data_IF_952025016704
#
_entry.id   IF_952025016704
#
_cell.length_a   1.000
_cell.length_b   1.000
_cell.length_c   1.000
_cell.angle_alpha   90.00
_cell.angle_beta   90.00
_cell.angle_gamma   90.00
#
_symmetry.space_group_name_H-M   'P 1'
#
loop_
_entity.id
_entity.type
_entity.pdbx_description
1 polymer ?
#
# COMPACT_ATOMS: atom_id res chain seq x y z
N UNK A 1 -12.20 16.92 0.00
CA UNK A 1 -12.70 16.47 1.29
C UNK A 1 -11.77 16.40 2.63
N UNK A 2 -10.47 16.73 2.38
CA UNK A 2 -9.72 16.38 3.30
C UNK A 2 -9.90 17.47 4.66
N UNK A 3 -9.13 16.68 6.19
CA UNK A 3 -9.79 17.56 7.31
C UNK A 3 -10.94 18.26 7.39
N UNK A 4 -11.94 18.03 6.67
CA UNK A 4 -13.26 18.38 6.78
C UNK A 4 -14.22 18.01 8.27
N UNK A 5 -13.48 17.28 8.93
CA UNK A 5 -14.23 16.21 10.21
C UNK A 5 -15.36 15.82 9.89
N UNK A 6 -15.40 14.99 8.52
CA UNK A 6 -16.69 14.33 7.95
C UNK A 6 -16.52 12.80 8.72
N UNK A 7 -17.90 13.00 9.94
CA UNK A 7 -17.69 11.34 10.69
C UNK A 7 -18.69 10.63 10.10
N UNK A 8 -19.64 10.99 9.15
CA UNK A 8 -20.11 9.87 8.10
C UNK A 8 -20.39 10.23 6.73
N UNK A 9 -20.56 9.25 5.50
CA UNK A 9 -20.51 9.62 4.10
C UNK A 9 -22.11 9.19 4.28
N UNK A 10 -22.64 8.73 3.67
CA UNK A 10 -24.02 8.37 3.40
C UNK A 10 -23.50 7.72 2.20
N UNK A 11 -24.41 6.17 2.20
CA UNK A 11 -24.24 5.12 0.98
C UNK A 11 -24.57 5.53 -0.31
N UNK A 12 -25.21 6.48 -0.70
CA UNK A 12 -25.54 7.45 -1.78
C UNK A 12 -25.00 8.42 -2.47
N UNK A 13 -24.39 9.00 -1.47
CA UNK A 13 -23.26 10.24 -1.43
C UNK A 13 -22.42 10.43 -2.72
N UNK A 14 -22.22 8.78 -3.35
CA UNK A 14 -21.60 9.31 -4.47
C UNK A 14 -22.17 8.20 -5.52
N UNK A 15 -23.17 7.49 -5.26
CA UNK A 15 -23.80 6.59 -6.82
C UNK A 15 -24.92 7.37 -7.48
N UNK A 16 -24.52 9.22 -7.76
CA UNK A 16 -25.21 9.77 -8.43
C UNK A 16 -23.82 10.35 -9.54
N UNK A 17 -22.73 10.51 -8.92
CA UNK A 17 -21.18 10.96 -9.56
C UNK A 17 -20.61 9.80 -9.95
N UNK A 18 -21.27 9.88 -11.53
CA UNK A 18 -20.57 8.71 -12.22
C UNK A 18 -19.26 9.50 -12.91
N UNK A 19 -19.13 11.00 -12.71
CA UNK A 19 -17.39 11.18 -13.21
C UNK A 19 -16.39 11.49 -12.11
N UNK A 20 -16.44 11.03 -10.92
CA UNK A 20 -15.81 10.97 -10.01
C UNK A 20 -14.20 10.62 -10.48
N UNK A 21 -13.36 11.10 -10.66
CA UNK A 21 -12.06 10.78 -11.22
C UNK A 21 -10.90 10.52 -9.71
N UNK A 22 -11.40 11.90 -9.02
CA UNK A 22 -10.12 11.71 -7.36
C UNK A 22 -11.70 12.13 -6.39
N UNK A 23 -11.01 11.59 -5.38
CA UNK A 23 -12.23 11.66 -4.39
C UNK A 23 -10.64 11.47 -3.29
N UNK A 24 -10.86 12.36 -2.51
CA UNK A 24 -10.02 13.00 -0.88
C UNK A 24 -10.65 13.20 0.27
N UNK A 25 -10.59 11.70 1.27
CA UNK A 25 -11.59 11.89 2.46
C UNK A 25 -10.96 11.63 3.44
N UNK A 26 -9.62 11.84 3.47
CA UNK A 26 -8.24 11.70 4.67
C UNK A 26 -8.30 12.84 5.41
N UNK A 27 -8.52 12.43 6.23
CA UNK A 27 -8.08 13.23 7.70
C UNK A 27 -9.13 13.41 8.24
N UNK A 28 -10.58 12.37 8.13
CA UNK A 28 -11.88 12.51 8.18
C UNK A 28 -12.26 12.31 9.72
N UNK A 29 -11.52 11.31 10.40
CA UNK A 29 -11.89 10.02 11.35
C UNK A 29 -13.02 9.45 11.01
N UNK A 30 -13.03 9.03 10.26
CA UNK A 30 -14.50 8.02 9.37
C UNK A 30 -14.19 6.98 9.85
N UNK A 31 -15.08 6.74 10.94
CA UNK A 31 -14.61 5.23 11.60
C UNK A 31 -15.16 3.66 10.61
N UNK A 32 -16.04 3.70 9.81
CA UNK A 32 -16.23 2.71 8.67
C UNK A 32 -16.30 3.01 7.44
N UNK A 33 -15.81 2.61 6.40
CA UNK A 33 -15.82 2.49 5.33
C UNK A 33 -16.14 1.46 4.49
N UNK A 34 -17.35 1.02 3.55
CA UNK A 34 -17.84 0.12 2.90
C UNK A 34 -17.94 0.07 1.33
N UNK A 35 -17.70 -1.25 0.89
CA UNK A 35 -17.73 -1.42 -0.40
C UNK A 35 -19.26 -0.58 -1.04
N UNK A 36 -20.04 -0.23 -0.97
CA UNK A 36 -21.30 0.69 -1.14
C UNK A 36 -20.89 1.81 -1.09
N UNK A 37 -20.40 2.50 -0.37
CA UNK A 37 -20.21 3.78 -0.84
C UNK A 37 -19.08 3.87 -2.07
N UNK A 38 -18.41 3.22 -2.54
CA UNK A 38 -17.87 3.20 -3.78
C UNK A 38 -18.26 2.22 -5.23
N UNK A 39 -20.09 1.74 -4.84
CA UNK A 39 -20.54 0.90 -5.63
C UNK A 39 -21.04 2.20 -6.80
N UNK A 40 -20.44 1.31 -7.83
CA UNK A 40 -20.12 2.28 -9.28
C UNK A 40 -19.43 3.52 -10.21
N UNK A 41 -18.64 3.38 -8.25
CA UNK A 41 -17.66 4.29 -8.73
C UNK A 41 -16.40 4.47 -9.50
N UNK A 42 -16.76 3.48 -11.10
CA UNK A 42 -15.77 2.89 -11.96
C UNK A 42 -14.67 4.11 -12.39
N UNK A 43 -15.34 5.34 -12.56
CA UNK A 43 -14.39 6.47 -13.29
C UNK A 43 -13.37 6.80 -11.92
N UNK A 44 -13.18 6.44 -10.92
CA UNK A 44 -12.34 6.90 -9.95
C UNK A 44 -10.98 6.64 -10.54
N UNK A 45 -10.05 7.16 -10.58
CA UNK A 45 -8.59 7.19 -10.76
C UNK A 45 -7.69 7.20 -9.65
N UNK A 46 -8.37 8.06 -8.41
CA UNK A 46 -7.23 8.46 -7.47
C UNK A 46 -7.89 8.67 -6.25
N UNK A 47 -7.87 8.25 -4.99
CA UNK A 47 -8.70 7.59 -4.24
C UNK A 47 -7.81 7.88 -2.90
N UNK A 48 -7.88 8.69 -2.31
CA UNK A 48 -7.34 8.86 -0.24
C UNK A 48 -8.06 9.35 0.40
N UNK A 49 -7.76 8.49 1.55
CA UNK A 49 -8.63 7.87 2.83
C UNK A 49 -7.90 8.08 3.98
N UNK A 50 -6.21 8.13 3.88
CA UNK A 50 -5.63 8.53 4.85
C UNK A 50 -5.70 8.82 6.23
N UNK A 51 -5.32 8.96 6.96
CA UNK A 51 -5.16 9.99 8.21
C UNK A 51 -6.66 9.09 8.98
N UNK A 52 -7.21 8.35 8.55
CA UNK A 52 -8.48 7.94 9.44
C UNK A 52 -8.43 6.53 10.18
N UNK A 53 -7.66 6.72 11.52
CA UNK A 53 -7.10 6.14 12.34
C UNK A 53 -8.67 4.65 12.15
N UNK A 54 -8.24 3.53 12.77
CA UNK A 54 -9.14 2.72 13.21
C UNK A 54 -10.52 2.40 12.47
N UNK A 55 -10.52 3.49 11.18
CA UNK A 55 -11.62 3.13 9.75
C UNK A 55 -11.62 1.37 9.59
N UNK A 56 -12.52 1.09 9.90
CA UNK A 56 -12.63 -0.37 9.63
C UNK A 56 -13.49 -0.42 8.27
N UNK A 57 -12.22 -0.70 7.01
CA UNK A 57 -12.30 -1.32 5.77
C UNK A 57 -13.16 -2.32 5.51
N UNK A 58 -13.94 -2.85 4.88
CA UNK A 58 -14.83 -4.08 4.36
C UNK A 58 -13.99 -4.82 3.60
N UNK A 59 -13.84 -6.04 3.49
CA UNK A 59 -12.67 -6.81 2.58
C UNK A 59 -13.21 -6.48 1.00
N UNK A 60 -14.29 -5.54 0.87
CA UNK A 60 -15.16 -5.43 -1.21
C UNK A 60 -15.12 -3.99 -0.96
N UNK A 61 -14.65 -3.38 -0.34
CA UNK A 61 -14.14 -1.68 0.31
C UNK A 61 -13.58 -1.19 -1.66
N UNK A 62 -12.80 -1.34 -2.22
CA UNK A 62 -12.39 -1.09 -3.29
C UNK A 62 -12.61 -2.01 -4.79
N UNK A 63 -14.01 -3.03 -3.99
CA UNK A 63 -14.09 -3.64 -5.32
C UNK A 63 -14.41 -3.52 -6.01
N UNK A 64 -15.24 -2.24 -6.41
CA UNK A 64 -16.12 -1.76 -7.64
C UNK A 64 -15.27 -0.59 -8.51
N UNK A 65 -13.85 -0.13 -7.93
CA UNK A 65 -12.80 0.54 -8.33
C UNK A 65 -12.14 0.18 -9.28
N UNK A 66 -12.41 0.16 -10.16
CA UNK A 66 -12.07 -1.15 -11.70
C UNK A 66 -10.96 0.13 -12.00
N UNK A 67 -10.87 1.24 -12.12
CA UNK A 67 -10.03 2.36 -12.99
C UNK A 67 -9.37 2.68 -11.74
N UNK A 68 -8.82 2.18 -10.54
CA UNK A 68 -8.12 3.34 -9.66
C UNK A 68 -6.75 2.93 -10.11
N UNK A 69 -5.74 4.19 -10.19
CA UNK A 69 -4.47 4.13 -10.30
C UNK A 69 -3.58 4.50 -9.02
N UNK A 70 -4.14 5.50 -8.45
CA UNK A 70 -3.71 5.58 -6.65
C UNK A 70 -4.67 5.58 -5.77
N UNK A 71 -4.21 4.80 -4.39
CA UNK A 71 -4.62 4.21 -3.62
C UNK A 71 -3.86 5.13 -2.60
N UNK A 72 -4.12 5.65 -1.76
CA UNK A 72 -3.51 6.27 -0.30
C UNK A 72 -4.15 5.72 0.96
N UNK A 73 -4.32 4.58 1.66
CA UNK A 73 -4.42 4.24 2.62
C UNK A 73 -3.66 4.39 4.48
N UNK A 74 -2.53 5.28 3.83
CA UNK A 74 -1.58 5.90 5.29
C UNK A 74 -1.82 5.81 6.26
N UNK A 75 -1.65 5.71 7.57
CA UNK A 75 -1.56 6.17 9.02
C UNK A 75 -3.20 5.80 8.80
N UNK A 76 -4.16 4.61 9.10
CA UNK A 76 -4.80 3.96 9.16
C UNK A 76 -4.90 3.19 9.98
N UNK A 77 -4.03 2.61 11.04
CA UNK A 77 -3.88 2.03 11.79
C UNK A 77 -4.13 0.19 11.60
N UNK A 78 -3.84 0.05 9.72
CA UNK A 78 -3.94 -1.12 9.51
C UNK A 78 -3.02 -1.93 10.07
N UNK A 79 -3.76 -3.23 10.54
CA UNK A 79 -2.69 -4.04 10.94
C UNK A 79 -2.05 -5.44 10.40
N UNK A 80 -2.81 -5.57 9.16
CA UNK A 80 -2.74 -6.54 8.10
C UNK A 80 -3.37 -5.96 6.23
N UNK A 81 -2.74 -6.02 5.47
CA UNK A 81 -3.37 -5.71 4.31
C UNK A 81 -4.43 -7.37 3.53
N UNK A 82 -5.27 -7.28 3.07
CA UNK A 82 -6.21 -8.44 2.90
C UNK A 82 -6.72 -8.19 1.40
N UNK A 83 -5.86 -9.35 0.99
CA UNK A 83 -5.65 -9.87 -0.80
C UNK A 83 -7.01 -9.19 -1.42
N UNK A 84 -7.87 -9.78 -0.84
CA UNK A 84 -9.61 -9.51 -1.31
C UNK A 84 -9.92 -8.20 -1.94
N UNK A 85 -9.45 -7.26 -1.23
CA UNK A 85 -9.64 -5.66 -1.62
C UNK A 85 -8.52 -5.38 -2.35
N UNK A 86 -7.97 -6.09 -2.70
CA UNK A 86 -6.96 -5.35 -4.34
C UNK A 86 -7.27 -6.43 -5.27
N UNK A 87 -8.19 -7.09 -5.60
CA UNK A 87 -8.40 -8.05 -6.35
C UNK A 87 -8.50 -7.28 -7.71
N UNK A 88 -9.38 -6.48 -8.12
CA UNK A 88 -10.14 -5.27 -8.47
C UNK A 88 -9.56 -4.69 -9.38
N UNK A 89 -8.45 -4.04 -8.25
CA UNK A 89 -7.39 -2.65 -9.10
C UNK A 89 -6.49 -3.08 -9.89
N UNK A 90 -7.21 -3.38 -11.00
CA UNK A 90 -6.33 -4.16 -12.07
C UNK A 90 -5.35 -3.32 -12.79
N UNK A 91 -5.64 -1.80 -12.63
CA UNK A 91 -4.69 -0.54 -13.17
C UNK A 91 -3.99 0.31 -11.67
N UNK A 92 -3.87 -0.50 -10.80
CA UNK A 92 -3.60 0.51 -9.65
C UNK A 92 -1.75 0.21 -10.12
N UNK A 93 -1.24 1.70 -9.58
CA UNK A 93 0.31 2.20 -10.08
C UNK A 93 0.94 2.46 -8.77
N UNK A 94 -0.12 3.02 -8.03
CA UNK A 94 0.74 3.80 -6.39
C UNK A 94 -0.09 3.15 -5.55
N UNK A 95 0.37 2.48 -4.61
CA UNK A 95 -0.30 2.30 -2.97
C UNK A 95 0.85 2.26 -2.24
N UNK A 96 0.21 3.70 -1.38
CA UNK A 96 0.60 3.85 0.09
C UNK A 96 0.10 3.65 0.71
N UNK A 97 0.93 2.84 1.98
CA UNK A 97 0.20 2.77 2.69
C UNK A 97 1.17 2.73 4.22
N UNK A 98 2.00 3.73 3.85
CA UNK A 98 2.65 3.84 4.89
C UNK A 98 2.08 4.41 5.82
N UNK A 99 3.09 4.42 7.45
CA UNK A 99 2.54 4.79 8.85
C UNK A 99 1.45 3.81 9.45
N UNK A 100 1.24 2.64 9.32
CA UNK A 100 0.66 1.48 9.23
C UNK A 100 1.02 0.81 10.52
N UNK A 101 -0.11 0.07 10.78
CA UNK A 101 0.73 -1.02 11.87
C UNK A 101 1.24 -3.12 11.69
N UNK A 102 1.39 -2.56 10.10
CA UNK A 102 1.28 -4.10 9.46
C UNK A 102 2.57 -4.78 9.47
N UNK A 103 2.12 -6.18 10.01
CA UNK A 103 2.98 -6.93 10.86
C UNK A 103 3.95 -7.86 9.55
N UNK A 104 3.08 -8.64 8.68
CA UNK A 104 3.22 -9.40 7.78
C UNK A 104 1.98 -9.17 6.59
N UNK A 105 2.66 -9.53 5.29
CA UNK A 105 2.03 -10.10 4.30
C UNK A 105 2.21 -11.27 3.79
N UNK A 106 1.23 -11.86 3.84
CA UNK A 106 0.56 -13.72 3.67
C UNK A 106 0.46 -13.90 2.50
N UNK A 107 0.15 -12.94 1.43
CA UNK A 107 -0.04 -13.27 -0.13
C UNK A 107 0.80 -12.48 -0.88
N UNK A 108 1.08 -13.71 -2.06
CA UNK A 108 1.35 -13.47 -3.29
C UNK A 108 0.85 -11.71 -3.88
N UNK A 109 2.11 -10.88 -3.12
CA UNK A 109 2.15 -9.62 -4.21
C UNK A 109 1.85 -9.24 -5.62
N UNK A 110 2.34 -9.92 -5.78
CA UNK A 110 2.50 -9.90 -7.71
C UNK A 110 1.26 -10.31 -8.27
N UNK A 111 0.82 -11.92 -7.69
CA UNK A 111 -0.36 -12.16 -8.09
C UNK A 111 -1.89 -11.17 -8.09
N UNK A 112 -1.86 -10.10 -7.08
CA UNK A 112 -2.59 -9.04 -6.84
C UNK A 112 -2.53 -7.90 -7.41
N UNK A 113 -0.73 -7.12 -7.92
CA UNK A 113 -0.84 -5.83 -8.22
C UNK A 113 0.28 -5.89 -8.97
N UNK A 114 -0.70 -6.56 -10.26
CA UNK A 114 0.07 -6.78 -11.46
C UNK A 114 0.68 -5.29 -12.51
N UNK A 115 0.17 -4.18 -12.17
CA UNK A 115 0.63 -2.92 -12.41
C UNK A 115 1.51 -2.02 -11.61
N UNK A 116 1.73 -2.51 -10.66
CA UNK A 116 1.96 -1.55 -9.46
C UNK A 116 3.63 -0.88 -9.98
N UNK A 117 4.13 0.44 -9.55
CA UNK A 117 5.03 1.25 -9.89
C UNK A 117 5.82 1.52 -8.62
N UNK A 118 4.84 1.86 -7.66
CA UNK A 118 5.31 3.06 -6.81
C UNK A 118 4.22 1.97 -5.65
N UNK A 119 4.99 1.77 -4.19
CA UNK A 119 4.73 1.08 -3.15
C UNK A 119 5.42 1.65 -1.90
N UNK A 120 4.69 2.28 -1.17
CA UNK A 120 4.82 3.04 0.03
C UNK A 120 5.07 2.25 1.14
N UNK A 121 5.57 0.73 1.91
CA UNK A 121 5.22 0.50 3.11
C UNK A 121 6.08 1.16 4.37
N UNK A 122 6.41 2.05 4.18
CA UNK A 122 7.75 2.77 5.24
C UNK A 122 7.08 2.93 6.71
N UNK A 123 7.00 3.01 7.69
CA UNK A 123 6.86 3.10 8.88
C UNK A 123 5.99 2.38 9.40
N UNK A 124 6.05 0.74 9.34
CA UNK A 124 5.02 -0.57 9.27
C UNK A 124 6.30 -0.89 10.53
N UNK A 125 6.11 -2.11 10.54
CA UNK A 125 6.28 -3.73 11.43
C UNK A 125 6.34 -4.88 11.08
N UNK A 126 6.46 -5.08 9.93
CA UNK A 126 7.03 -5.72 9.07
C UNK A 126 8.63 -6.05 9.59
N UNK A 127 9.05 -7.89 9.82
CA UNK A 127 10.02 -8.49 9.93
C UNK A 127 9.96 -9.05 8.73
N UNK A 128 9.33 -9.39 8.05
CA UNK A 128 9.57 -10.05 6.54
C UNK A 128 9.25 -9.61 5.51
N UNK A 129 9.31 -10.18 4.46
CA UNK A 129 8.60 -9.86 3.10
C UNK A 129 8.10 -11.02 2.64
N UNK A 130 6.96 -11.69 2.00
CA UNK A 130 6.98 -12.97 1.65
C UNK A 130 7.83 -13.06 0.20
N UNK A 131 8.22 -14.70 0.00
CA UNK A 131 8.63 -14.84 -1.14
C UNK A 131 8.63 -14.01 -2.49
N UNK A 132 8.72 -13.47 -2.83
CA UNK A 132 8.55 -12.70 -4.45
C UNK A 132 9.23 -13.26 -5.34
N UNK A 133 8.49 -13.81 -6.09
CA UNK A 133 9.66 -14.28 -7.58
C UNK A 133 9.92 -13.35 -8.24
N UNK A 134 11.40 -13.63 -8.84
CA UNK A 134 12.39 -12.37 -9.73
C UNK A 134 11.29 -11.26 -10.17
N UNK A 135 10.29 -11.95 -10.81
CA UNK A 135 9.69 -11.26 -12.04
C UNK A 135 8.59 -10.79 -11.78
N UNK A 136 8.14 -10.46 -10.40
CA UNK A 136 6.76 -10.05 -9.71
C UNK A 136 7.31 -8.15 -9.72
N UNK A 137 8.39 -8.33 -9.01
CA UNK A 137 9.14 -6.68 -9.11
C UNK A 137 9.91 -6.29 -10.38
N UNK A 138 9.92 -6.54 -10.85
CA UNK A 138 10.56 -6.07 -12.02
C UNK A 138 10.09 -5.11 -12.91
N UNK A 139 8.86 -4.60 -12.30
CA UNK A 139 7.71 -3.46 -12.89
C UNK A 139 7.76 -2.62 -11.75
N UNK A 140 8.03 -2.36 -10.73
CA UNK A 140 8.37 -1.93 -9.39
C UNK A 140 9.64 -0.60 -9.48
N UNK A 141 8.67 0.62 -9.82
CA UNK A 141 9.98 2.19 -10.04
C UNK A 141 9.91 2.07 -8.63
N UNK A 142 9.37 2.25 -7.33
CA UNK A 142 9.69 2.89 -6.02
C UNK A 142 9.27 2.05 -5.56
N UNK A 143 10.52 1.44 -4.82
CA UNK A 143 9.67 0.92 -2.70
C UNK A 143 10.67 1.26 -1.61
N UNK A 144 9.33 2.07 -0.76
CA UNK A 144 9.88 2.42 0.23
C UNK A 144 9.70 1.64 1.74
N UNK A 145 10.65 1.04 2.01
CA UNK A 145 10.02 0.50 3.47
C UNK A 145 11.21 0.56 4.47
N UNK A 146 11.57 1.85 4.67
CA UNK A 146 12.01 2.70 5.87
C UNK A 146 11.21 2.47 7.05
N UNK A 147 11.74 2.34 8.34
CA UNK A 147 11.06 1.99 9.54
C UNK A 147 10.46 1.16 9.95
N UNK A 148 10.68 0.04 9.29
CA UNK A 148 10.34 -1.29 9.34
C UNK A 148 11.02 -1.93 10.60
N UNK A 149 10.95 -3.34 10.77
CA UNK A 149 11.72 -3.79 12.10
C UNK A 149 12.15 -5.39 10.81
N UNK A 150 12.37 -5.06 9.52
CA UNK A 150 12.74 -6.11 8.59
C UNK A 150 14.15 -7.23 9.19
N UNK A 151 14.59 -8.46 9.21
CA UNK A 151 15.55 -9.04 9.15
C UNK A 151 15.94 -8.98 7.88
N UNK A 152 17.06 -8.79 7.93
CA UNK A 152 18.50 -8.77 6.42
C UNK A 152 18.88 -9.91 6.59
N UNK A 153 18.41 -11.00 5.80
CA UNK A 153 18.76 -12.16 5.80
C UNK A 153 19.19 -12.16 3.84
N UNK A 154 19.70 -13.59 3.71
CA UNK A 154 19.82 -13.97 1.77
C UNK A 154 17.97 -13.75 1.28
N UNK A 155 17.11 -13.96 2.29
CA UNK A 155 15.66 -14.05 1.36
C UNK A 155 15.08 -12.45 1.12
N UNK A 156 16.17 -11.51 1.33
CA UNK A 156 16.19 -10.25 1.15
C UNK A 156 16.93 -9.91 -0.44
N UNK A 157 17.80 -10.88 -0.78
CA UNK A 157 19.10 -10.73 -1.83
C UNK A 157 18.25 -9.76 -2.84
N UNK A 158 17.36 -10.65 -3.33
CA UNK A 158 16.44 -10.02 -4.61
C UNK A 158 16.25 -8.32 -4.64
N UNK A 159 16.00 -7.82 -3.51
CA UNK A 159 16.50 -6.31 -3.27
C UNK A 159 17.27 -5.80 -4.13
N UNK A 160 18.74 -6.11 -3.91
CA UNK A 160 19.46 -5.63 -4.60
C UNK A 160 19.41 -5.56 -5.71
N UNK A 161 19.06 -6.81 -6.50
CA UNK A 161 19.04 -6.93 -7.93
C UNK A 161 17.88 -6.08 -8.86
N UNK A 162 16.64 -5.80 -8.59
CA UNK A 162 15.65 -5.44 -8.40
C UNK A 162 15.45 -4.02 -8.70
N UNK A 163 16.63 -3.40 -7.55
CA UNK A 163 16.46 -1.71 -7.54
C UNK A 163 17.71 -1.27 -7.55
N UNK A 164 17.96 -0.96 -8.91
CA UNK A 164 19.05 0.64 -9.49
C UNK A 164 17.88 1.46 -9.06
N UNK A 165 16.72 1.64 -9.47
CA UNK A 165 15.62 2.60 -9.26
C UNK A 165 14.54 2.96 -8.46
N UNK A 166 14.42 1.96 -7.54
CA UNK A 166 13.65 1.77 -6.34
C UNK A 166 13.86 2.29 -4.96
N UNK A 167 15.37 2.05 -4.83
CA UNK A 167 16.04 2.34 -2.83
C UNK A 167 15.52 4.12 -3.68
N UNK A 168 14.97 4.84 -2.61
CA UNK A 168 14.42 6.09 -2.54
C UNK A 168 16.06 7.42 -3.03
N UNK A 169 16.18 8.43 -3.33
CA UNK A 169 16.99 9.09 -3.45
C UNK A 169 17.59 9.61 -2.54
N UNK A 170 17.21 9.48 -1.44
CA UNK A 170 17.91 10.40 -0.14
C UNK A 170 18.89 9.14 0.38
N UNK A 171 19.19 7.20 0.05
CA UNK A 171 19.67 6.67 0.28
C UNK A 171 20.28 5.67 -0.52
N UNK A 172 20.81 6.88 -1.66
CA UNK A 172 22.20 6.88 -2.73
C UNK A 172 23.32 6.51 -2.33
N UNK A 173 23.56 6.87 -0.90
CA UNK A 173 24.59 6.30 0.14
C UNK A 173 24.34 5.49 1.00
N UNK A 174 23.82 4.46 0.68
CA UNK A 174 23.73 3.17 1.76
C UNK A 174 22.85 3.15 2.76
N UNK A 175 21.59 1.88 1.84
CA UNK A 175 21.51 0.90 3.20
C UNK A 175 19.65 1.35 3.51
N UNK A 176 19.23 -0.20 3.21
CA UNK A 176 17.79 -0.50 3.94
C UNK A 176 18.56 -0.49 5.42
N UNK A 177 17.77 0.30 5.74
CA UNK A 177 18.25 0.26 7.50
C UNK A 177 17.71 -1.15 8.28
N UNK A 178 18.79 -1.81 8.59
CA UNK A 178 18.30 -3.29 8.82
C UNK A 178 18.28 -3.27 10.45
N UNK A 179 17.55 -3.39 11.27
CA UNK A 179 17.59 -3.61 12.45
C UNK A 179 18.29 -4.44 12.68
N UNK A 180 18.98 -4.46 13.85
CA UNK A 180 20.23 -5.66 13.89
C UNK A 180 21.43 -5.81 13.26
N UNK A 181 22.55 -4.83 13.41
CA UNK A 181 24.30 -5.74 13.00
C UNK A 181 24.18 -5.40 11.32
N UNK A 182 24.55 -3.70 11.56
CA UNK A 182 24.56 -2.97 9.87
C UNK A 182 24.40 -2.83 9.22
N UNK A 183 25.02 -1.98 7.83
CA UNK A 183 24.03 -1.51 6.90
C UNK A 183 24.16 -2.66 5.64
N UNK A 184 24.36 -4.12 5.71
CA UNK A 184 24.61 -4.95 5.23
C UNK A 184 23.62 -6.32 5.44
N UNK A 185 22.95 -6.75 3.87
CA UNK A 185 22.47 -8.18 3.84
C UNK A 185 23.78 -9.19 4.09
N UNK A 186 23.64 -9.77 5.15
CA UNK A 186 24.88 -10.17 5.49
C UNK A 186 24.02 -11.69 4.91
N UNK A 187 24.95 -12.49 4.19
CA UNK A 187 24.66 -14.05 3.77
C UNK A 187 26.04 -14.88 4.37
N UNK A 188 25.34 -15.87 5.13
CA UNK A 188 26.77 -16.83 5.30
C UNK A 188 27.02 -17.60 3.95
N UNK A 189 28.44 -17.61 3.42
CA UNK A 189 28.54 -18.40 2.65
C UNK A 189 28.58 -19.80 2.83
N UNK A 190 27.62 -20.26 2.19
CA UNK A 190 27.99 -21.97 2.49
C UNK A 190 28.54 -22.25 1.77
#
# INVERSE_FOLDING_TARGET
MAHCEIQTIADDTFLSRGSLTYLDLSYNNIPRITDQRFLGQTNLVSLHISGNPHCDLSEKTFGSLSNLQELFIAEMDLERLIPVMFTNLKHLRLLDDHGNKIRKIEFDFGAVFLNLQHLDLSRNILKRLPKWYNDTFSHLTTVKMSGNALQCNCKLRWLKHSTKKALDPEYASGALVCYGLGYHIRCAKH
#
